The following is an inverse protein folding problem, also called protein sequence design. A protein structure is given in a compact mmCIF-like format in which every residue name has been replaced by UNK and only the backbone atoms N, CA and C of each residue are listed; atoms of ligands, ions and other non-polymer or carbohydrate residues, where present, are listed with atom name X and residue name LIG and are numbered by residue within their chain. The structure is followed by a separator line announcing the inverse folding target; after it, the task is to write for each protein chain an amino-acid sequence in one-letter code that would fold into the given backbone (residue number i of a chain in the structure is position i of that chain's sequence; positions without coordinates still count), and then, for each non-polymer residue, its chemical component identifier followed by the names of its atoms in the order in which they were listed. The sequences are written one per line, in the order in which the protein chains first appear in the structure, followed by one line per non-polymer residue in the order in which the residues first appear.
data_IF_667154852033
#
_entry.id   IF_667154852033
#
_cell.length_a   1.000
_cell.length_b   1.000
_cell.length_c   1.000
_cell.angle_alpha   90.00
_cell.angle_beta   90.00
_cell.angle_gamma   90.00
#
_symmetry.space_group_name_H-M   'P 1'
#
loop_
_entity.id
_entity.type
_entity.pdbx_description
1 polymer ?
#
# COMPACT_ATOMS: atom_id res chain seq x y z
N UNK A 1 -1.33 -5.35 -7.22
CA UNK A 1 -0.13 -5.26 -8.28
C UNK A 1 1.23 -4.20 -7.97
N UNK A 2 1.23 -3.42 -8.24
CA UNK A 2 2.02 -2.33 -7.59
C UNK A 2 2.89 -3.05 -6.66
N UNK A 3 2.79 -3.32 -5.27
CA UNK A 3 3.31 -3.90 -4.01
C UNK A 3 4.21 -5.46 -4.73
N UNK A 4 3.67 -6.04 -5.55
CA UNK A 4 4.12 -7.85 -5.93
C UNK A 4 4.88 -6.88 -7.17
N UNK A 5 4.34 -6.53 -7.89
CA UNK A 5 6.08 -5.46 -8.95
C UNK A 5 7.09 -4.72 -8.40
N UNK A 6 6.83 -4.60 -7.03
CA UNK A 6 7.79 -3.73 -6.10
C UNK A 6 8.36 -2.51 -6.58
N UNK A 7 7.23 -1.82 -6.73
CA UNK A 7 7.46 -0.27 -7.58
C UNK A 7 7.77 0.32 -6.16
N UNK A 8 7.39 0.13 -5.38
CA UNK A 8 8.07 1.21 -4.15
C UNK A 8 9.36 1.08 -4.10
N UNK A 9 10.42 0.31 -4.13
CA UNK A 9 11.28 -0.43 -3.93
C UNK A 9 12.43 0.09 -5.41
N UNK A 10 11.73 0.15 -6.23
CA UNK A 10 12.23 0.29 -7.30
C UNK A 10 11.96 1.72 -8.01
N UNK A 11 11.21 2.58 -6.97
CA UNK A 11 11.74 3.78 -6.75
C UNK A 11 12.48 4.32 -5.86
N UNK A 12 12.83 3.83 -4.60
CA UNK A 12 13.77 4.00 -3.88
C UNK A 12 15.18 3.52 -4.14
N UNK A 13 15.28 2.86 -5.18
CA UNK A 13 16.68 2.51 -5.81
C UNK A 13 17.06 3.40 -6.94
N UNK A 14 15.80 4.00 -8.09
CA UNK A 14 15.79 5.18 -8.56
C UNK A 14 16.59 6.21 -7.85
N UNK A 15 15.40 6.69 -6.80
CA UNK A 15 15.66 8.26 -6.09
C UNK A 15 17.50 7.94 -5.35
N UNK A 16 17.59 7.20 -4.75
CA UNK A 16 19.23 6.84 -4.29
C UNK A 16 20.22 6.86 -5.65
N UNK A 17 19.99 6.22 -6.87
CA UNK A 17 20.74 6.60 -8.16
C UNK A 17 20.96 7.53 -8.54
N UNK A 18 19.89 8.62 -7.89
CA UNK A 18 20.01 10.32 -8.74
C UNK A 18 20.70 10.90 -7.68
N UNK A 19 21.15 10.34 -6.15
CA UNK A 19 21.91 11.09 -5.53
C UNK A 19 20.59 10.96 -4.21
N UNK A 20 19.88 10.69 -3.64
CA UNK A 20 19.09 10.75 -2.41
C UNK A 20 20.03 10.01 -1.34
N UNK A 21 20.38 10.45 -0.41
CA UNK A 21 20.72 9.96 0.97
C UNK A 21 19.57 9.17 1.86
N UNK A 22 19.10 10.57 2.69
CA UNK A 22 17.93 10.55 3.33
C UNK A 22 16.51 10.44 2.70
N UNK A 23 16.11 8.83 2.74
CA UNK A 23 14.73 9.02 2.45
C UNK A 23 13.64 8.44 3.29
N UNK A 24 12.80 9.41 3.14
CA UNK A 24 11.23 9.47 4.30
C UNK A 24 10.29 8.99 3.37
N UNK A 25 9.18 7.79 3.97
CA UNK A 25 8.19 7.66 2.79
C UNK A 25 7.11 8.05 3.91
N UNK A 26 5.83 8.33 3.05
CA UNK A 26 4.79 8.95 4.05
C UNK A 26 3.66 7.67 2.60
N UNK A 27 2.85 7.31 3.36
CA UNK A 27 1.49 5.83 2.96
C UNK A 27 0.72 7.11 3.28
N UNK A 28 -0.19 7.41 2.43
CA UNK A 28 -1.40 8.52 1.65
C UNK A 28 -2.41 7.56 2.35
N UNK A 29 -3.83 7.91 2.37
CA UNK A 29 -4.74 7.58 2.80
C UNK A 29 -5.35 6.08 1.60
N UNK A 30 -5.57 4.55 2.08
CA UNK A 30 -5.61 3.43 1.37
C UNK A 30 -6.33 2.83 1.78
N UNK A 31 -6.66 1.48 1.54
CA UNK A 31 -7.58 0.64 2.14
C UNK A 31 -6.90 -0.51 3.08
N UNK A 32 -7.32 -0.26 4.39
CA UNK A 32 -6.99 -0.77 5.07
C UNK A 32 -7.15 -2.41 5.21
N UNK A 33 -6.14 -3.07 5.84
CA UNK A 33 -5.78 -5.12 5.65
C UNK A 33 -7.06 -5.72 6.98
N UNK A 34 -8.17 -5.04 7.37
CA UNK A 34 -9.65 -5.13 7.46
C UNK A 34 -10.61 -5.16 6.73
N UNK A 35 -10.47 -4.05 5.62
CA UNK A 35 -11.58 -4.13 4.47
C UNK A 35 -11.29 -4.90 3.03
N UNK A 36 -9.90 -4.95 2.93
CA UNK A 36 -9.41 -5.52 1.41
C UNK A 36 -9.56 -6.95 1.43
N UNK A 37 -10.71 -7.64 1.22
CA UNK A 37 -11.00 -8.66 0.94
C UNK A 37 -10.82 -9.49 -0.45
N UNK A 38 -9.97 -10.22 -0.74
CA UNK A 38 -9.83 -10.74 -2.28
C UNK A 38 -10.34 -11.99 -2.30
N UNK A 39 -10.94 -12.80 -1.43
CA UNK A 39 -11.02 -14.34 -1.68
C UNK A 39 -9.78 -15.42 -1.89
N UNK A 40 -10.58 -16.54 -1.23
CA UNK A 40 -9.17 -17.16 -0.71
C UNK A 40 -8.22 -17.30 -1.36
N UNK A 41 -8.36 -17.81 -2.60
CA UNK A 41 -7.67 -18.40 -3.25
C UNK A 41 -6.84 -17.37 -3.61
N UNK A 42 -7.16 -16.15 -3.79
CA UNK A 42 -5.77 -14.78 -4.33
C UNK A 42 -5.59 -14.76 -2.79
N UNK A 43 -5.90 -14.66 -1.69
CA UNK A 43 -5.48 -14.41 -0.46
C UNK A 43 -4.48 -15.37 -0.34
N UNK A 44 -4.48 -16.48 -0.07
CA UNK A 44 -3.43 -17.78 -0.06
C UNK A 44 -2.41 -17.83 -1.41
N UNK A 45 -2.45 -16.93 -1.92
CA UNK A 45 -1.57 -17.56 -3.52
C UNK A 45 -0.45 -16.18 -2.86
N UNK A 46 -1.30 -15.30 -2.37
CA UNK A 46 -0.08 -13.97 -2.30
C UNK A 46 0.32 -14.17 -0.78
N UNK A 47 -0.14 -14.94 0.12
CA UNK A 47 0.38 -14.90 1.13
C UNK A 47 1.36 -15.94 1.50
N UNK A 48 1.43 -16.52 0.40
CA UNK A 48 2.62 -17.38 0.09
C UNK A 48 4.52 -17.13 -0.88
N UNK A 49 4.21 -15.82 -0.98
CA UNK A 49 4.67 -15.46 -1.68
C UNK A 49 5.43 -14.17 -1.19
N UNK A 50 4.01 -13.60 -0.45
CA UNK A 50 4.53 -12.24 0.37
C UNK A 50 3.53 -12.33 1.88
N UNK A 51 3.98 -13.09 2.60
CA UNK A 51 3.75 -13.54 4.21
C UNK A 51 3.40 -12.21 4.64
N UNK A 52 4.05 -10.54 4.53
CA UNK A 52 3.71 -9.81 5.78
C UNK A 52 2.44 -8.64 4.64
N UNK A 53 1.79 -9.40 3.80
CA UNK A 53 0.44 -8.69 3.09
C UNK A 53 -0.67 -9.58 3.77
N UNK A 54 -0.35 -10.52 5.01
CA UNK A 54 -1.34 -10.80 5.63
C UNK A 54 -2.20 -10.41 6.74
N UNK A 55 -3.60 -9.77 6.14
CA UNK A 55 -4.62 -9.59 7.01
C UNK A 55 -5.20 -10.50 7.79
N UNK A 56 -7.03 -9.94 8.06
CA UNK A 56 -7.81 -10.82 8.07
C UNK A 56 -7.98 -12.05 7.57
N UNK A 57 -8.59 -12.98 8.21
CA UNK A 57 -8.80 -14.15 6.84
C UNK A 57 -9.30 -13.61 5.45
N UNK A 58 -8.87 -14.06 4.00
CA UNK A 58 -9.10 -13.78 3.22
C UNK A 58 -9.04 -11.91 2.84
N UNK A 59 -8.04 -11.36 3.37
CA UNK A 59 -7.64 -10.17 3.36
C UNK A 59 -6.50 -9.11 3.18
N UNK A 60 -6.33 -8.79 2.20
CA UNK A 60 -4.99 -8.22 2.11
C UNK A 60 -4.07 -7.44 3.35
N UNK A 61 -3.26 -6.77 3.72
CA UNK A 61 -2.77 -5.89 4.45
C UNK A 61 -1.83 -5.26 3.49
N UNK A 62 -2.07 -4.43 2.26
CA UNK A 62 -1.21 -3.61 1.93
C UNK A 62 0.36 -2.80 2.48
N UNK A 63 -0.08 -2.55 3.20
CA UNK A 63 0.95 -1.47 3.91
C UNK A 63 1.40 -2.14 4.50
N UNK A 64 1.30 -3.32 5.25
CA UNK A 64 2.33 -4.25 5.77
C UNK A 64 3.42 -5.18 5.05
N UNK A 65 3.08 -5.27 3.50
CA UNK A 65 3.84 -5.83 2.80
C UNK A 65 4.62 -4.47 2.30
N UNK A 66 4.39 -3.27 2.11
CA UNK A 66 5.18 -2.49 1.50
C UNK A 66 6.32 -2.05 2.67
N UNK A 67 6.06 -2.17 3.85
CA UNK A 67 6.70 -1.87 5.26
C UNK A 67 7.72 -3.06 4.68
N UNK A 68 7.66 -4.35 4.97
CA UNK A 68 8.53 -4.97 4.49
C UNK A 68 9.50 -5.02 3.27
N UNK A 69 9.05 -4.92 2.36
CA UNK A 69 9.60 -4.47 1.01
C UNK A 69 10.50 -3.20 1.45
N UNK A 70 10.03 -1.96 2.45
CA UNK A 70 10.98 -0.99 2.62
C UNK A 70 11.63 -0.66 4.05
N UNK A 71 12.27 -2.12 4.37
CA UNK A 71 12.75 -1.64 6.06
C UNK A 71 13.96 -0.82 6.05
N UNK A 72 14.47 -0.49 5.02
CA UNK A 72 15.25 0.53 5.09
C UNK A 72 15.07 2.09 5.44
N UNK A 73 14.11 2.21 4.78
CA UNK A 73 13.07 3.67 4.73
C UNK A 73 12.19 3.74 5.78
N UNK A 74 12.43 4.83 6.77
CA UNK A 74 11.39 5.18 7.79
C UNK A 74 9.63 5.42 7.21
N UNK A 75 9.35 4.84 7.29
CA UNK A 75 7.65 4.85 6.58
C UNK A 75 6.41 4.73 7.51
N UNK A 76 5.98 6.14 7.31
CA UNK A 76 4.78 6.76 8.38
C UNK A 76 3.66 6.33 7.25
N UNK A 77 2.64 5.83 8.03
CA UNK A 77 0.96 5.42 7.60
C UNK A 77 0.33 6.82 8.64
N UNK A 78 -0.50 7.74 7.92
CA UNK A 78 -1.78 8.72 8.19
C UNK A 78 -2.61 7.50 9.11
N UNK A 79 -2.64 6.41 8.50
CA UNK A 79 -3.87 5.66 9.61
C UNK A 79 -5.01 5.79 8.69
N UNK A 80 -5.25 6.10 7.60
CA UNK A 80 -7.12 6.50 7.23
C UNK A 80 -7.27 5.74 5.88
N UNK A 81 -8.16 4.79 6.33
CA UNK A 81 -8.81 3.87 5.42
C UNK A 81 -9.82 4.45 4.49
N UNK A 82 -9.85 4.35 3.08
CA UNK A 82 -10.71 5.58 2.32
C UNK A 82 -12.42 4.41 2.22
N UNK A 83 -11.65 3.10 2.69
CA UNK A 83 -13.64 2.27 2.31
C UNK A 83 -14.15 3.00 3.77
N UNK A 84 -13.65 3.14 4.85
CA UNK A 84 -14.02 3.28 6.13
C UNK A 84 -14.52 4.75 6.70
N UNK A 85 -13.92 5.78 5.58
CA UNK A 85 -13.85 7.39 5.81
C UNK A 85 -14.64 8.20 4.30
N UNK A 86 -15.93 8.67 4.68
CA UNK A 86 -16.87 8.99 3.38
C UNK A 86 -16.37 10.02 2.82
N UNK A 87 -15.03 10.84 3.17
CA UNK A 87 -14.35 11.76 3.31
C UNK A 87 -13.43 11.61 1.85
N UNK A 88 -13.06 10.15 1.60
CA UNK A 88 -12.35 10.02 0.70
C UNK A 88 -12.44 8.82 -0.83
N UNK A 89 -12.70 8.77 -1.48
CA UNK A 89 -13.23 8.05 -3.01
C UNK A 89 -12.87 6.76 -2.54
N UNK A 90 -13.63 5.57 -2.51
CA UNK A 90 -12.77 3.84 -2.65
C UNK A 90 -13.81 3.58 -3.42
N UNK A 91 -13.06 2.68 -4.77
CA UNK A 91 -14.09 1.80 -5.36
C UNK A 91 -14.58 0.43 -4.29
N UNK A 92 -13.38 0.20 -3.70
CA UNK A 92 -14.18 -1.10 -3.02
C UNK A 92 -15.76 -0.78 -1.94
N UNK A 93 -15.71 0.58 -1.52
CA UNK A 93 -17.12 0.88 -1.05
C UNK A 93 -18.49 0.95 -1.91
N UNK A 94 -17.87 1.67 -3.00
CA UNK A 94 -19.35 2.07 -3.81
C UNK A 94 -19.60 2.24 -5.30
N UNK A 95 -17.90 1.21 -5.69
CA UNK A 95 -17.75 1.33 -7.30
C UNK A 95 -17.70 2.32 -8.32
N UNK A 96 -17.62 3.41 -6.84
CA UNK A 96 -17.92 5.53 -7.62
C UNK A 96 -15.94 5.42 -8.58
N UNK A 97 -16.44 6.35 -9.82
CA UNK A 97 -15.48 6.83 -10.24
C UNK A 97 -14.67 7.71 -9.78
N UNK A 98 -14.72 8.37 -8.94
CA UNK A 98 -13.92 9.86 -8.45
C UNK A 98 -12.75 8.91 -8.08
N UNK A 99 -11.34 9.81 -8.09
CA UNK A 99 -10.04 9.71 -7.64
C UNK A 99 -9.48 10.74 -7.21
N UNK A 100 -8.50 10.24 -6.63
CA UNK A 100 -7.93 11.23 -5.68
C UNK A 100 -6.26 10.98 -6.01
N UNK A 101 -5.54 12.14 -5.74
CA UNK A 101 -4.41 11.93 -5.99
C UNK A 101 -3.36 12.40 -4.93
N UNK A 102 -2.56 11.42 -4.80
CA UNK A 102 -1.06 12.36 -3.97
C UNK A 102 -0.31 12.81 -5.00
N UNK A 103 0.17 14.14 -4.15
CA UNK A 103 1.22 15.15 -5.11
C UNK A 103 2.37 15.76 -3.77
N UNK A 104 3.79 14.85 -4.76
CA UNK A 104 4.47 15.94 -3.81
C UNK A 104 5.57 16.72 -5.02
N UNK A 105 6.05 17.84 -4.61
CA UNK A 105 7.09 18.80 -5.54
C UNK A 105 8.16 19.18 -4.41
N UNK A 106 9.12 19.71 -5.19
CA UNK A 106 10.19 20.74 -4.56
C UNK A 106 9.49 22.34 -4.43
#
# INVERSE_FOLDING_TARGET
KGLLNEVAAKTVTKMKSLGADKIYGLAGPHICGNCYEVGTQMAEEIYRTHPATKGKKDHLNLFSGLKEQLQDITLENIDICTKENIHYFSYRAAAEAGRQVGVISL
#
